data_IF_959886192730
#
_entry.id   IF_959886192730
#
_cell.length_a   1.000
_cell.length_b   1.000
_cell.length_c   1.000
_cell.angle_alpha   90.00
_cell.angle_beta   90.00
_cell.angle_gamma   90.00
#
_symmetry.space_group_name_H-M   'P 1'
#
loop_
_entity.id
_entity.type
_entity.pdbx_description
1 polymer ?
#
# COMPACT_ATOMS: atom_id res chain seq x y z
N UNK A 1 0.36 3.29 -19.81
CA UNK A 1 0.30 4.76 -18.82
C UNK A 1 -0.05 5.74 -19.35
N UNK A 2 1.40 6.33 -19.67
CA UNK A 2 1.63 8.22 -19.90
C UNK A 2 0.67 7.84 -21.21
N UNK A 3 0.58 6.97 -22.44
CA UNK A 3 -0.15 7.41 -23.35
C UNK A 3 -1.63 7.92 -23.11
N UNK A 4 -2.17 7.13 -22.14
CA UNK A 4 -3.66 6.74 -20.99
C UNK A 4 -3.50 8.25 -20.58
N UNK A 5 -2.98 8.56 -19.55
CA UNK A 5 -2.77 9.42 -19.10
C UNK A 5 -2.98 10.70 -19.77
N UNK A 6 -2.24 10.73 -21.02
CA UNK A 6 -2.32 11.85 -22.13
C UNK A 6 -3.81 12.10 -22.70
N UNK A 7 -4.55 10.58 -22.73
CA UNK A 7 -5.62 11.03 -23.62
C UNK A 7 -6.98 10.80 -22.60
N UNK A 8 -6.57 10.71 -21.19
CA UNK A 8 -7.95 11.09 -20.50
C UNK A 8 -7.58 12.56 -19.71
N UNK A 9 -8.26 13.49 -20.75
CA UNK A 9 -8.46 14.99 -20.00
C UNK A 9 -9.14 14.72 -18.57
N UNK A 10 -8.66 15.76 -17.71
CA UNK A 10 -8.91 15.56 -16.32
C UNK A 10 -8.06 14.46 -15.05
N UNK A 11 -7.47 13.40 -15.73
CA UNK A 11 -6.95 12.62 -14.57
C UNK A 11 -5.49 12.73 -14.10
N UNK A 12 -5.15 13.74 -15.39
CA UNK A 12 -3.69 14.27 -14.92
C UNK A 12 -3.54 15.30 -14.20
N UNK A 13 -4.78 16.42 -14.56
CA UNK A 13 -5.06 17.35 -13.44
C UNK A 13 -5.03 16.90 -12.31
N UNK A 14 -5.54 16.05 -12.07
CA UNK A 14 -6.12 15.87 -10.96
C UNK A 14 -4.85 14.64 -9.76
N UNK A 15 -3.95 14.00 -10.41
CA UNK A 15 -2.73 13.59 -9.63
C UNK A 15 -1.51 13.84 -10.14
N UNK A 16 -1.55 15.04 -11.18
CA UNK A 16 0.26 15.48 -11.29
C UNK A 16 -0.33 16.80 -11.19
N UNK A 17 -1.22 17.57 -10.30
CA UNK A 17 -0.91 19.51 -9.98
C UNK A 17 0.75 19.43 -9.76
N UNK A 18 0.99 18.51 -8.22
CA UNK A 18 1.97 18.71 -7.69
C UNK A 18 3.57 18.88 -8.67
N UNK A 19 3.17 17.33 -9.49
CA UNK A 19 4.03 17.23 -10.29
C UNK A 19 4.74 18.30 -11.31
N UNK A 20 3.88 18.51 -12.06
CA UNK A 20 3.68 19.27 -13.36
C UNK A 20 4.41 20.62 -13.13
N UNK A 21 4.36 21.29 -11.92
CA UNK A 21 5.02 22.08 -11.14
C UNK A 21 6.29 22.04 -11.28
N UNK A 22 7.01 20.44 -11.32
CA UNK A 22 8.26 20.47 -11.42
C UNK A 22 9.01 20.82 -12.67
N UNK A 23 8.46 20.56 -13.73
CA UNK A 23 8.71 20.81 -15.34
C UNK A 23 9.06 22.15 -15.21
N UNK A 24 8.74 22.80 -14.49
CA UNK A 24 9.00 24.22 -14.37
C UNK A 24 10.66 24.61 -14.55
N UNK A 25 11.41 23.54 -13.82
CA UNK A 25 12.85 23.63 -13.43
C UNK A 25 13.56 21.95 -13.56
N UNK A 26 12.70 21.22 -13.88
CA UNK A 26 13.41 19.73 -14.19
C UNK A 26 12.38 19.35 -15.48
N UNK A 27 13.26 17.73 -15.97
CA UNK A 27 12.66 17.01 -16.64
C UNK A 27 11.94 16.05 -15.32
N UNK A 28 10.50 15.61 -15.50
CA UNK A 28 9.87 14.70 -14.85
C UNK A 28 9.80 13.24 -15.68
N UNK A 29 10.38 12.68 -15.02
CA UNK A 29 10.50 11.05 -15.62
C UNK A 29 9.59 10.11 -14.65
N UNK A 30 8.43 9.89 -14.81
CA UNK A 30 7.22 8.54 -14.34
C UNK A 30 7.51 7.46 -14.64
N UNK A 31 7.81 6.73 -13.63
CA UNK A 31 8.44 5.20 -13.97
C UNK A 31 7.17 4.03 -13.47
N UNK A 32 6.46 3.47 -14.14
CA UNK A 32 5.90 2.25 -13.95
C UNK A 32 6.79 0.90 -13.17
N UNK A 33 6.12 0.89 -12.05
CA UNK A 33 7.10 -0.65 -11.74
C UNK A 33 6.71 -1.76 -12.73
N UNK A 34 7.76 -2.59 -12.76
CA UNK A 34 8.16 -3.88 -13.22
C UNK A 34 7.07 -4.77 -12.61
N UNK A 35 6.52 -5.40 -13.41
CA UNK A 35 5.27 -6.22 -13.25
C UNK A 35 3.63 -5.88 -12.85
N UNK A 36 3.77 -4.22 -13.58
CA UNK A 36 2.67 -3.63 -13.29
C UNK A 36 2.12 -2.64 -14.55
N UNK A 37 2.81 -2.58 -15.33
CA UNK A 37 2.43 -1.93 -16.28
C UNK A 37 2.23 -2.85 -17.64
N UNK A 38 0.88 -2.14 -18.42
CA UNK A 38 0.25 -3.09 -19.71
C UNK A 38 1.79 -3.09 -20.83
N UNK A 39 2.90 -2.26 -20.66
CA UNK A 39 3.84 -2.15 -21.47
C UNK A 39 5.10 -3.30 -20.98
N UNK A 40 4.78 -4.02 -20.18
CA UNK A 40 5.47 -4.87 -19.94
C UNK A 40 5.02 -6.42 -19.98
N UNK A 41 5.48 -7.37 -18.87
CA UNK A 41 4.62 -8.28 -17.93
C UNK A 41 3.96 -7.54 -17.04
N UNK A 42 2.45 -8.18 -17.08
CA UNK A 42 1.95 -7.65 -15.91
C UNK A 42 1.49 -8.96 -14.99
N UNK A 43 2.37 -8.91 -13.51
CA UNK A 43 1.80 -9.84 -12.70
C UNK A 43 -0.01 -8.80 -12.40
N UNK A 44 -0.70 -10.14 -12.70
CA UNK A 44 -2.43 -9.84 -12.19
C UNK A 44 -2.39 -11.58 -11.42
N UNK A 45 -3.05 -11.19 -10.19
CA UNK A 45 -3.30 -12.33 -9.57
C UNK A 45 -5.07 -12.09 -9.50
N UNK A 46 -6.19 -13.05 -9.48
CA UNK A 46 -7.39 -12.38 -9.15
C UNK A 46 -7.81 -13.23 -7.71
N UNK A 47 -7.66 -12.19 -7.20
CA UNK A 47 -8.02 -12.83 -5.44
C UNK A 47 -9.45 -12.78 -5.58
N UNK A 48 -10.67 -13.33 -4.74
CA UNK A 48 -12.17 -13.80 -4.75
C UNK A 48 -11.99 -14.04 -3.51
N UNK A 49 -12.22 -12.46 -2.89
CA UNK A 49 -13.04 -11.83 -2.01
C UNK A 49 -14.37 -12.56 -1.69
N UNK A 50 -14.72 -13.31 -0.45
CA UNK A 50 -15.75 -14.05 0.04
C UNK A 50 -16.65 -12.86 0.43
N UNK A 51 -18.14 -12.74 -0.05
CA UNK A 51 -18.94 -12.11 0.58
C UNK A 51 -19.37 -11.96 1.99
N UNK A 52 -19.07 -12.72 3.18
CA UNK A 52 -19.13 -13.23 4.14
C UNK A 52 -18.17 -13.24 4.85
N UNK A 53 -18.04 -12.53 6.06
CA UNK A 53 -17.00 -13.26 6.84
C UNK A 53 -16.57 -14.71 7.01
N UNK A 54 -15.47 -14.91 7.11
CA UNK A 54 -14.66 -16.54 7.74
C UNK A 54 -13.96 -15.86 8.72
N UNK A 55 -13.99 -16.94 9.69
CA UNK A 55 -13.56 -17.19 10.76
C UNK A 55 -11.72 -17.28 10.33
N UNK A 56 -11.03 -16.33 11.29
CA UNK A 56 -9.74 -16.24 10.96
C UNK A 56 -8.69 -17.62 10.61
N UNK A 57 -9.04 -18.68 11.18
CA UNK A 57 -8.59 -20.23 10.78
C UNK A 57 -8.78 -20.30 9.35
N UNK A 58 -10.02 -19.91 8.70
CA UNK A 58 -10.14 -20.30 7.04
C UNK A 58 -9.73 -19.13 6.63
N UNK A 59 -9.65 -18.14 6.95
CA UNK A 59 -9.18 -16.47 5.97
C UNK A 59 -7.33 -17.27 5.80
N UNK A 60 -6.80 -17.47 6.61
CA UNK A 60 -5.01 -17.52 6.46
C UNK A 60 -5.30 -19.31 5.83
N UNK A 61 -6.27 -20.03 6.03
CA UNK A 61 -6.22 -20.99 5.57
C UNK A 61 -6.08 -20.69 3.26
N UNK A 62 -7.44 -20.12 3.18
CA UNK A 62 -7.43 -19.62 1.96
C UNK A 62 -6.57 -18.49 1.09
N UNK A 63 -5.50 -17.87 2.16
CA UNK A 63 -4.86 -17.04 1.53
C UNK A 63 -3.37 -18.12 1.50
N UNK A 64 -3.25 -19.24 2.35
CA UNK A 64 -2.05 -19.58 1.34
C UNK A 64 -2.51 -20.61 0.52
N UNK A 65 -3.58 -21.24 0.40
CA UNK A 65 -4.13 -21.84 -0.93
C UNK A 65 -3.84 -20.86 -2.31
N UNK A 66 -4.34 -19.30 -1.81
CA UNK A 66 -4.22 -18.21 -2.98
C UNK A 66 -3.03 -17.82 -3.10
N UNK A 67 -2.06 -17.75 -2.26
CA UNK A 67 -0.54 -17.62 -2.52
C UNK A 67 -0.09 -18.73 -3.31
N UNK A 68 -0.31 -20.35 -2.89
CA UNK A 68 0.28 -21.34 -3.68
C UNK A 68 0.04 -21.35 -5.31
N UNK A 69 -1.81 -20.90 -5.35
CA UNK A 69 -2.38 -21.52 -6.95
C UNK A 69 -1.16 -20.23 -7.80
N UNK A 70 -1.40 -18.94 -7.12
CA UNK A 70 -0.73 -18.06 -7.79
C UNK A 70 0.41 -18.05 -8.31
N UNK A 71 1.35 -18.52 -7.42
CA UNK A 71 2.87 -18.91 -7.89
C UNK A 71 2.90 -20.06 -8.90
N UNK A 72 2.19 -21.07 -8.87
CA UNK A 72 2.17 -22.08 -9.46
C UNK A 72 1.82 -22.09 -10.86
N UNK A 73 0.89 -20.88 -11.14
CA UNK A 73 0.10 -20.58 -12.23
C UNK A 73 1.05 -19.07 -13.01
N UNK A 74 1.78 -18.79 -12.22
CA UNK A 74 2.78 -18.07 -12.97
C UNK A 74 4.17 -18.53 -13.25
N UNK A 75 4.52 -19.84 -12.66
CA UNK A 75 5.60 -21.23 -12.60
C UNK A 75 5.51 -21.66 -14.30
N UNK A 76 3.74 -21.79 -14.33
CA UNK A 76 3.20 -22.06 -15.97
C UNK A 76 4.09 -21.21 -17.51
N UNK A 77 3.59 -19.77 -17.06
CA UNK A 77 3.97 -18.99 -17.77
C UNK A 77 5.49 -18.60 -17.95
N UNK A 78 6.34 -19.17 -17.60
CA UNK A 78 7.83 -18.93 -17.53
C UNK A 78 8.03 -17.82 -16.75
N UNK A 79 7.36 -17.07 -16.06
CA UNK A 79 7.73 -15.91 -15.22
C UNK A 79 8.21 -16.53 -13.98
N UNK A 80 9.56 -16.04 -13.89
CA UNK A 80 10.18 -15.97 -12.49
C UNK A 80 10.40 -14.66 -11.65
N UNK A 81 9.53 -15.10 -10.65
CA UNK A 81 9.00 -14.00 -9.70
C UNK A 81 9.92 -13.61 -8.92
N UNK A 82 11.20 -13.98 -8.98
CA UNK A 82 12.20 -13.39 -8.38
C UNK A 82 13.24 -11.87 -8.99
N UNK A 83 12.55 -11.88 -9.86
CA UNK A 83 12.80 -10.83 -11.22
C UNK A 83 11.81 -9.32 -10.24
N UNK A 84 11.28 -9.93 -9.62
CA UNK A 84 9.99 -8.94 -9.26
C UNK A 84 10.37 -8.06 -7.90
N UNK A 85 11.49 -7.61 -7.69
CA UNK A 85 11.74 -7.42 -5.94
C UNK A 85 12.08 -5.82 -6.10
N UNK A 86 12.19 -5.06 -5.09
CA UNK A 86 12.61 -4.15 -4.71
C UNK A 86 14.04 -3.40 -5.27
N UNK A 87 15.12 -4.46 -5.25
CA UNK A 87 16.64 -4.67 -5.85
C UNK A 87 16.59 -4.49 -7.61
N UNK A 88 15.71 -4.95 -8.12
CA UNK A 88 15.24 -5.26 -9.18
C UNK A 88 15.01 -4.01 -9.88
N UNK A 89 13.53 -3.32 -9.71
CA UNK A 89 13.25 -2.46 -9.71
C UNK A 89 14.06 -1.17 -9.52
N UNK A 90 15.28 -1.04 -8.38
CA UNK A 90 16.11 0.25 -8.21
C UNK A 90 17.24 0.03 -9.34
N UNK A 91 17.63 -1.19 -10.00
CA UNK A 91 18.52 -1.59 -11.06
C UNK A 91 17.36 -0.94 -12.66
N UNK A 92 15.90 -1.26 -12.54
CA UNK A 92 15.33 -0.37 -13.85
C UNK A 92 15.67 1.09 -13.83
N UNK A 93 15.36 1.81 -12.99
CA UNK A 93 15.29 2.78 -12.36
C UNK A 93 16.86 3.66 -12.70
N UNK A 94 18.37 3.09 -12.36
CA UNK A 94 19.44 3.03 -12.81
C UNK A 94 19.28 3.31 -14.18
N UNK A 95 19.16 1.91 -14.88
CA UNK A 95 19.56 1.31 -16.18
C UNK A 95 18.32 2.83 -17.24
N UNK A 96 17.10 3.02 -16.51
CA UNK A 96 16.42 4.12 -16.90
C UNK A 96 17.37 5.68 -17.23
N UNK A 97 17.98 5.60 -15.78
CA UNK A 97 18.51 7.04 -15.85
C UNK A 97 20.13 7.22 -17.16
N UNK A 98 20.43 6.03 -16.86
CA UNK A 98 21.37 5.78 -18.26
C UNK A 98 21.01 6.01 -19.38
N UNK A 99 20.09 5.28 -20.18
CA UNK A 99 19.66 5.65 -20.62
C UNK A 99 18.80 6.54 -21.87
N UNK A 100 18.18 7.61 -20.35
CA UNK A 100 17.71 8.93 -20.93
C UNK A 100 19.49 9.65 -21.03
N UNK A 101 20.64 9.56 -20.34
CA UNK A 101 21.69 10.39 -20.01
C UNK A 101 21.97 11.69 -19.10
N UNK A 102 21.15 10.56 -18.23
CA UNK A 102 21.26 11.70 -16.79
C UNK A 102 22.49 11.27 -15.80
N UNK A 103 22.92 12.16 -15.62
CA UNK A 103 23.99 11.86 -14.99
C UNK A 103 23.89 11.90 -13.53
N UNK A 104 22.93 12.21 -12.92
CA UNK A 104 22.22 12.66 -11.90
C UNK A 104 20.46 12.68 -11.54
N UNK A 105 20.23 11.71 -11.05
CA UNK A 105 18.51 12.17 -10.57
C UNK A 105 18.32 12.65 -8.94
N UNK A 106 16.80 13.27 -9.15
CA UNK A 106 16.60 13.23 -7.57
C UNK A 106 15.11 12.51 -7.88
N UNK A 107 14.90 12.22 -6.44
CA UNK A 107 13.89 10.80 -6.48
C UNK A 107 12.58 11.71 -5.41
N UNK A 108 10.99 11.52 -6.13
CA UNK A 108 9.88 11.70 -5.85
C UNK A 108 9.40 10.67 -5.40
N UNK A 109 8.92 10.44 -4.03
CA UNK A 109 7.78 8.89 -3.96
C UNK A 109 7.20 9.29 -2.40
N UNK A 110 6.44 8.38 -2.61
CA UNK A 110 5.44 8.08 -1.53
C UNK A 110 5.36 6.36 -1.42
N UNK A 111 5.14 6.08 -0.20
CA UNK A 111 4.75 4.63 0.18
C UNK A 111 5.85 3.61 -0.32
N UNK A 112 4.95 2.70 -0.96
CA UNK A 112 6.37 1.61 -1.59
C UNK A 112 7.24 2.26 -2.31
N UNK A 113 6.83 3.52 -3.05
CA UNK A 113 8.31 4.33 -3.55
C UNK A 113 9.21 5.00 -2.75
N UNK A 114 9.34 5.15 -1.73
CA UNK A 114 10.14 5.29 -0.74
C UNK A 114 11.22 4.05 -0.29
N UNK A 115 10.50 2.65 -0.44
CA UNK A 115 11.16 1.85 0.11
C UNK A 115 12.10 1.19 -1.12
N UNK A 116 11.84 1.79 -2.56
CA UNK A 116 12.28 1.68 -4.01
C UNK A 116 13.65 2.80 -4.00
N UNK A 117 12.98 4.38 -3.28
CA UNK A 117 14.07 5.09 -2.86
C UNK A 117 15.35 4.90 -2.25
N UNK A 118 14.80 4.64 -1.24
CA UNK A 118 15.66 3.67 -0.08
C UNK A 118 16.78 2.72 -0.76
N UNK A 119 16.37 1.42 -1.07
CA UNK A 119 16.99 0.39 -2.67
C UNK A 119 18.26 1.40 -3.34
N UNK A 120 17.84 1.92 -4.42
CA UNK A 120 18.46 3.18 -4.96
C UNK A 120 19.34 3.47 -4.29
N UNK A 121 19.30 4.49 -3.28
CA UNK A 121 20.16 5.03 -2.58
C UNK A 121 21.26 4.12 -2.23
N UNK A 122 20.96 2.88 -1.76
CA UNK A 122 21.83 2.34 -1.09
C UNK A 122 22.82 1.47 -2.23
N UNK A 123 21.81 1.24 -3.07
CA UNK A 123 22.52 0.84 -4.42
C UNK A 123 23.53 1.77 -5.58
N UNK A 124 22.96 2.74 -5.34
CA UNK A 124 23.74 3.77 -6.33
C UNK A 124 23.89 5.33 -5.30
N UNK A 125 24.43 5.58 -4.61
CA UNK A 125 24.18 6.62 -3.81
C UNK A 125 24.75 7.85 -4.31
N UNK A 126 25.90 7.57 -5.26
CA UNK A 126 26.83 8.70 -6.43
C UNK A 126 25.50 9.49 -7.26
N UNK A 127 24.64 8.28 -7.82
CA UNK A 127 23.80 9.03 -8.70
C UNK A 127 22.72 9.63 -8.09
N UNK A 128 22.21 10.15 -6.97
CA UNK A 128 21.20 10.67 -6.07
C UNK A 128 21.62 11.86 -6.03
N UNK A 129 21.13 13.58 -6.09
CA UNK A 129 21.26 14.52 -5.86
C UNK A 129 20.11 14.94 -4.31
N UNK A 130 19.01 14.50 -4.72
CA UNK A 130 17.99 15.07 -3.78
C UNK A 130 17.13 13.55 -3.64
N UNK A 131 16.35 13.47 -2.06
CA UNK A 131 15.32 12.72 -2.07
C UNK A 131 13.64 13.24 -1.64
N UNK A 132 12.99 13.64 -2.08
CA UNK A 132 11.99 14.39 -1.26
C UNK A 132 10.80 12.74 -0.97
N UNK A 133 10.70 12.04 0.17
CA UNK A 133 10.18 11.13 0.57
C UNK A 133 8.79 11.26 1.50
N UNK A 134 7.83 10.79 1.20
CA UNK A 134 6.60 10.70 1.95
C UNK A 134 5.88 8.97 2.42
N UNK A 135 5.59 9.19 3.21
CA UNK A 135 4.84 7.89 3.92
C UNK A 135 6.05 6.89 4.00
N UNK A 136 6.80 6.89 4.60
CA UNK A 136 7.83 6.51 5.15
C UNK A 136 7.78 4.70 5.16
N UNK A 137 7.75 3.74 3.90
CA UNK A 137 8.02 2.08 4.01
C UNK A 137 9.43 2.01 4.19
N UNK A 138 10.10 1.36 5.11
CA UNK A 138 11.75 1.13 5.75
C UNK A 138 11.74 0.16 5.02
N UNK A 139 13.38 -0.19 4.56
CA UNK A 139 13.38 -1.64 4.08
C UNK A 139 13.17 -3.00 4.65
N UNK A 140 13.63 -2.72 6.13
CA UNK A 140 13.65 -4.31 7.00
C UNK A 140 12.25 -4.21 7.73
N UNK A 141 11.15 -3.45 8.37
CA UNK A 141 10.08 -3.03 8.91
C UNK A 141 9.23 -3.10 8.27
N UNK A 142 8.62 -3.39 7.64
CA UNK A 142 6.97 -2.98 6.79
C UNK A 142 5.86 -3.33 7.44
N UNK A 143 6.07 -4.53 8.94
CA UNK A 143 4.76 -4.47 9.76
C UNK A 143 4.69 -3.98 10.77
N UNK A 144 3.42 -3.66 10.97
CA UNK A 144 2.82 -2.69 11.81
C UNK A 144 2.87 -3.85 12.71
N UNK A 145 3.88 -3.19 14.13
CA UNK A 145 3.35 -4.19 15.22
C UNK A 145 2.17 -4.04 16.34
N UNK A 146 1.88 -4.98 16.30
CA UNK A 146 0.51 -5.33 17.71
C UNK A 146 0.60 -4.37 18.42
N UNK A 147 1.79 -3.86 19.37
CA UNK A 147 1.99 -3.01 20.09
C UNK A 147 1.63 -1.53 19.67
N UNK A 148 2.47 -1.41 18.28
CA UNK A 148 2.19 -0.35 17.98
C UNK A 148 0.91 0.13 17.76
N UNK A 149 -0.14 -0.51 16.99
CA UNK A 149 -1.19 0.00 16.45
C UNK A 149 -2.36 -0.46 18.23
N UNK A 150 -1.60 -0.98 18.96
CA UNK A 150 -2.80 -0.69 20.00
C UNK A 150 -2.26 0.97 20.59
N UNK A 151 -1.38 1.08 21.03
CA UNK A 151 -0.52 2.46 21.44
C UNK A 151 -1.75 3.49 20.53
N UNK A 152 -1.68 3.61 19.44
CA UNK A 152 -2.32 4.42 18.66
C UNK A 152 -3.36 4.17 18.87
N UNK A 153 -4.22 3.44 19.10
CA UNK A 153 -5.30 3.06 19.06
C UNK A 153 -6.06 4.21 20.27
N UNK A 154 -5.35 3.58 21.92
CA UNK A 154 -5.29 4.09 23.16
C UNK A 154 -4.91 5.75 23.12
N UNK A 155 -4.09 6.28 21.96
CA UNK A 155 -3.73 7.42 22.00
C UNK A 155 -5.71 8.36 21.49
N UNK A 156 -6.09 7.50 20.48
CA UNK A 156 -7.04 7.92 20.09
C UNK A 156 -8.87 7.90 20.77
N UNK A 157 -8.44 6.94 21.45
CA UNK A 157 -9.12 6.61 22.84
C UNK A 157 -9.21 7.60 23.61
N UNK A 158 -8.06 8.06 24.34
CA UNK A 158 -8.08 9.67 25.21
C UNK A 158 -8.53 10.66 24.43
N UNK A 159 -8.56 10.95 23.44
CA UNK A 159 -8.68 12.14 22.75
C UNK A 159 -10.34 12.19 23.10
N UNK A 160 -11.06 11.12 22.33
CA UNK A 160 -12.29 10.60 22.54
C UNK A 160 -12.97 10.90 24.18
N UNK A 161 -12.38 10.18 24.69
CA UNK A 161 -13.11 10.32 26.35
C UNK A 161 -12.60 11.82 26.69
N UNK A 162 -12.37 12.53 25.95
CA UNK A 162 -11.67 14.13 26.70
C UNK A 162 -12.48 15.09 26.21
N UNK A 163 -13.08 14.14 24.86
CA UNK A 163 -14.21 15.33 23.61
C UNK A 163 -15.40 15.55 24.59
N UNK A 164 -15.71 16.34 24.96
CA UNK A 164 -17.46 16.38 25.57
C UNK A 164 -18.76 16.07 24.53
N UNK A 165 -18.36 16.34 22.96
CA UNK A 165 -18.92 15.86 22.06
C UNK A 165 -19.25 14.20 22.31
N UNK A 166 -18.26 13.40 22.29
CA UNK A 166 -18.21 12.49 22.63
C UNK A 166 -18.22 11.24 23.79
N UNK A 167 -18.23 11.81 24.83
CA UNK A 167 -17.60 11.25 26.48
C UNK A 167 -19.97 10.78 26.59
N UNK A 168 -20.69 12.31 26.11
CA UNK A 168 -22.49 11.27 26.27
C UNK A 168 -22.20 9.86 25.87
N UNK A 169 -21.54 9.20 24.58
CA UNK A 169 -21.85 8.31 23.78
C UNK A 169 -21.26 7.18 24.50
N UNK A 170 -20.05 7.04 25.48
CA UNK A 170 -19.73 6.37 25.92
C UNK A 170 -20.53 5.48 27.12
N UNK A 171 -19.74 4.30 26.94
CA UNK A 171 -20.43 3.66 28.13
C UNK A 171 -19.48 3.78 29.78
N UNK A 172 -20.26 3.07 30.57
CA UNK A 172 -19.48 3.07 31.81
C UNK A 172 -18.06 3.05 31.88
N UNK A 173 -17.67 1.88 30.99
CA UNK A 173 -16.50 1.66 31.32
C UNK A 173 -15.68 1.98 30.35
N UNK A 174 -15.96 3.12 29.17
CA UNK A 174 -15.60 3.77 28.57
C UNK A 174 -15.27 3.43 27.24
N UNK A 175 -13.89 3.93 26.18
CA UNK A 175 -13.48 3.22 25.27
C UNK A 175 -13.35 1.53 25.47
N UNK A 176 -12.41 1.10 26.34
CA UNK A 176 -12.73 -0.37 26.33
C UNK A 176 -13.94 -1.15 26.26
N UNK A 177 -14.66 -0.68 26.91
CA UNK A 177 -15.73 -1.61 27.08
C UNK A 177 -16.83 -1.26 25.70
N UNK A 178 -16.79 0.06 24.70
CA UNK A 178 -16.96 -0.14 23.38
C UNK A 178 -16.41 -0.46 22.69
N UNK A 179 -14.92 -1.11 22.59
CA UNK A 179 -14.21 -1.54 21.85
C UNK A 179 -14.88 -3.64 21.91
N UNK A 180 -15.01 -3.46 23.36
CA UNK A 180 -15.29 -4.83 23.86
C UNK A 180 -16.71 -5.43 23.00
N UNK A 181 -17.57 -4.50 23.10
CA UNK A 181 -19.21 -4.68 22.38
C UNK A 181 -19.02 -4.64 21.11
N UNK A 182 -17.96 -4.15 20.68
CA UNK A 182 -18.06 -3.75 18.88
C UNK A 182 -17.47 -4.89 19.07
N UNK A 183 -16.27 -5.55 19.41
CA UNK A 183 -15.79 -6.86 18.81
C UNK A 183 -16.52 -8.43 18.81
N UNK A 184 -17.29 -8.03 19.80
CA UNK A 184 -18.81 -9.00 20.39
C UNK A 184 -19.73 -8.97 19.20
N UNK A 185 -19.97 -7.80 18.77
CA UNK A 185 -21.43 -7.85 17.61
C UNK A 185 -20.34 -8.42 16.31
N UNK A 186 -19.32 -8.18 15.69
CA UNK A 186 -18.17 -8.65 14.81
C UNK A 186 -18.06 -10.11 15.24
N UNK A 187 -18.04 -10.64 15.96
CA UNK A 187 -18.36 -12.01 16.69
C UNK A 187 -19.19 -12.81 15.99
N UNK A 188 -20.14 -12.07 16.56
CA UNK A 188 -21.76 -12.76 16.13
C UNK A 188 -22.20 -12.23 14.70
N UNK A 189 -21.49 -11.53 13.75
CA UNK A 189 -21.72 -11.18 12.42
C UNK A 189 -22.29 -10.30 12.33
N UNK A 190 -23.13 -9.24 13.88
CA UNK A 190 -24.51 -8.19 13.75
C UNK A 190 -23.86 -6.63 13.30
N UNK A 191 -22.84 -6.96 12.81
CA UNK A 191 -22.44 -5.13 11.97
C UNK A 191 -23.12 -5.46 10.61
N UNK A 192 -23.60 -5.41 10.08
CA UNK A 192 -24.33 -4.75 8.50
C UNK A 192 -24.01 -3.52 8.23
N UNK A 193 -23.20 -2.92 7.28
CA UNK A 193 -22.28 -1.90 6.92
C UNK A 193 -23.74 -1.34 5.62
N UNK A 194 -23.57 -2.17 4.89
CA UNK A 194 -24.84 -2.13 3.90
C UNK A 194 -25.59 -3.57 3.38
N UNK A 195 -26.61 -3.08 2.63
CA UNK A 195 -27.18 -4.22 2.00
C UNK A 195 -26.86 -5.73 2.28
N UNK A 196 -25.49 -5.47 1.48
CA UNK A 196 -24.78 -7.18 1.10
C UNK A 196 -23.34 -7.06 1.78
N UNK A 197 -23.11 -6.14 2.60
CA UNK A 197 -21.80 -5.31 3.36
C UNK A 197 -21.89 -6.15 5.11
N UNK A 198 -21.21 -7.12 5.64
CA UNK A 198 -21.09 -7.36 7.26
C UNK A 198 -19.70 -7.45 7.55
N UNK A 199 -19.54 -6.87 8.64
CA UNK A 199 -18.05 -7.23 8.92
C UNK A 199 -17.87 -8.01 9.77
N UNK A 200 -17.09 -8.56 9.68
CA UNK A 200 -16.73 -9.91 10.62
C UNK A 200 -15.32 -10.18 11.22
N UNK A 201 -14.66 -10.84 12.29
CA UNK A 201 -13.53 -11.30 12.71
C UNK A 201 -12.80 -11.10 11.58
N UNK A 202 -12.63 -11.23 10.37
CA UNK A 202 -11.44 -10.38 9.44
C UNK A 202 -11.15 -9.59 9.16
N UNK A 203 -12.26 -8.49 9.20
CA UNK A 203 -12.31 -7.17 8.54
C UNK A 203 -11.85 -6.41 9.93
N UNK A 204 -12.02 -7.03 10.61
CA UNK A 204 -10.60 -5.78 12.25
C UNK A 204 -9.68 -6.58 12.27
N UNK A 205 -8.47 -5.75 12.17
CA UNK A 205 -7.02 -5.92 12.16
C UNK A 205 -6.54 -6.00 13.67
#
# INVERSE_FOLDING_TARGET
MLKDLITKKGRIEDYFLDIAEFTNFADVVLVDQRGYSKYGDVLKATYHRQENPLPLAKKIAQDKQFAIETTEAFAKTEIDLSGYTAIECAYDVNELRQALGYENISLYAWSFGSQWSFTLMRLFPETITLAALSGIEPINNEFDMPSDVMTAIHRIWKYIAEDERFTPHLPEGGMTELAQLVLQKVEQNLIVVHENMTIGPTDIP
#
